data_IF_370855851627
#
_entry.id   IF_370855851627
#
_cell.length_a   1.000
_cell.length_b   1.000
_cell.length_c   1.000
_cell.angle_alpha   90.00
_cell.angle_beta   90.00
_cell.angle_gamma   90.00
#
_symmetry.space_group_name_H-M   'P 1'
#
loop_
_entity.id
_entity.type
_entity.pdbx_description
1 polymer ?
#
# COMPACT_ATOMS: atom_id res chain seq x y z
N UNK A 1 0.80 29.45 -14.33
CA UNK A 1 0.47 28.38 -13.71
C UNK A 1 -0.14 27.61 -14.06
N UNK A 2 0.60 26.28 -14.07
CA UNK A 2 -0.36 24.97 -14.64
C UNK A 2 -1.71 24.40 -14.10
N UNK A 3 -2.66 24.54 -15.07
CA UNK A 3 -3.94 24.11 -14.42
C UNK A 3 -3.56 22.30 -13.49
N UNK A 4 -4.09 22.28 -12.44
CA UNK A 4 -3.91 21.41 -11.76
C UNK A 4 -5.50 20.15 -12.35
N UNK A 5 -6.34 20.52 -12.37
CA UNK A 5 -7.36 20.17 -13.07
C UNK A 5 -7.43 19.44 -14.61
N UNK A 6 -6.10 19.65 -15.15
CA UNK A 6 -5.79 19.35 -16.49
C UNK A 6 -5.56 17.70 -16.71
N UNK A 7 -6.12 16.85 -17.16
CA UNK A 7 -5.09 15.37 -17.07
C UNK A 7 -4.06 15.75 -18.20
N UNK A 8 -2.95 14.66 -17.61
CA UNK A 8 -1.84 14.78 -18.47
C UNK A 8 -2.46 14.05 -19.87
N UNK A 9 -1.46 14.87 -21.10
CA UNK A 9 -1.35 14.62 -22.16
C UNK A 9 -0.49 13.17 -22.37
N UNK A 10 -0.66 12.69 -23.45
CA UNK A 10 0.42 11.65 -24.04
C UNK A 10 1.68 11.82 -23.77
N UNK A 11 2.17 12.93 -24.29
CA UNK A 11 3.66 13.31 -24.34
C UNK A 11 4.22 13.91 -22.90
N UNK A 12 3.38 13.94 -21.82
CA UNK A 12 3.29 14.25 -20.67
C UNK A 12 3.46 12.76 -19.59
N UNK A 13 2.78 12.01 -20.36
CA UNK A 13 2.69 10.41 -19.97
C UNK A 13 4.17 10.17 -19.76
N UNK A 14 4.46 10.10 -21.36
CA UNK A 14 5.90 10.02 -21.70
C UNK A 14 6.88 10.60 -20.92
N UNK A 15 6.80 11.37 -20.73
CA UNK A 15 7.70 12.34 -19.69
C UNK A 15 7.87 11.72 -18.74
N UNK A 16 6.81 11.92 -17.91
CA UNK A 16 7.01 11.07 -16.87
C UNK A 16 7.10 9.52 -16.52
N UNK A 17 7.29 8.67 -17.66
CA UNK A 17 7.89 7.43 -17.80
C UNK A 17 9.31 7.36 -17.91
N UNK A 18 9.57 7.64 -18.74
CA UNK A 18 10.69 8.40 -19.04
C UNK A 18 11.36 8.93 -17.83
N UNK A 19 11.11 9.20 -17.19
CA UNK A 19 12.41 10.23 -15.92
C UNK A 19 11.82 8.78 -14.55
N UNK A 20 10.70 7.97 -14.90
CA UNK A 20 11.19 6.81 -13.89
C UNK A 20 11.59 5.76 -14.36
N UNK A 21 12.54 5.54 -15.35
CA UNK A 21 12.78 4.41 -16.32
C UNK A 21 14.85 4.80 -16.10
N UNK A 22 14.73 5.84 -15.63
CA UNK A 22 16.63 6.55 -15.98
C UNK A 22 17.23 5.37 -14.96
N UNK A 23 18.77 4.69 -15.12
CA UNK A 23 19.50 3.90 -14.39
C UNK A 23 19.61 4.16 -13.46
N UNK A 24 19.41 5.28 -12.80
CA UNK A 24 20.15 5.34 -11.24
C UNK A 24 18.57 4.95 -10.28
N UNK A 25 17.27 4.89 -11.01
CA UNK A 25 16.08 4.55 -10.22
C UNK A 25 15.36 2.95 -11.55
N UNK A 26 16.10 2.39 -12.11
CA UNK A 26 15.60 1.62 -12.89
C UNK A 26 15.25 0.31 -11.90
N UNK A 27 15.87 0.20 -11.02
CA UNK A 27 15.63 -1.16 -10.35
C UNK A 27 14.48 -0.81 -8.72
N UNK A 28 14.15 0.35 -8.67
CA UNK A 28 13.64 0.63 -7.56
C UNK A 28 12.30 1.09 -7.57
N UNK A 29 12.63 2.27 -9.00
CA UNK A 29 11.16 2.90 -9.37
C UNK A 29 10.01 2.24 -9.81
N UNK A 30 8.81 2.97 -9.28
CA UNK A 30 7.71 2.58 -10.59
C UNK A 30 8.34 3.15 -11.48
N UNK A 31 7.23 2.35 -12.52
CA UNK A 31 7.18 2.33 -13.77
C UNK A 31 5.54 2.84 -13.66
N UNK A 32 5.29 3.41 -14.94
CA UNK A 32 3.92 4.49 -15.29
C UNK A 32 2.62 3.52 -14.60
N UNK A 33 2.82 2.02 -14.97
CA UNK A 33 1.30 1.28 -14.47
C UNK A 33 1.67 0.97 -12.76
N UNK A 34 2.53 0.62 -12.37
CA UNK A 34 3.10 0.44 -10.88
C UNK A 34 2.09 2.04 -9.79
N UNK A 35 2.74 3.60 -10.61
CA UNK A 35 2.32 4.39 -10.48
C UNK A 35 0.77 4.76 -10.51
N UNK A 36 -0.05 4.31 -11.19
CA UNK A 36 -1.21 4.69 -11.30
C UNK A 36 -2.16 3.36 -10.38
N UNK A 37 -1.46 2.33 -10.46
CA UNK A 37 -2.49 1.66 -9.32
C UNK A 37 -1.97 2.22 -7.96
N UNK A 38 -0.66 1.87 -7.69
CA UNK A 38 -0.22 2.78 -6.28
C UNK A 38 -1.57 3.79 -6.00
N UNK A 39 -1.22 4.87 -6.83
CA UNK A 39 -1.83 6.46 -6.88
C UNK A 39 -3.50 6.15 -7.01
N UNK A 40 -4.14 5.47 -7.22
CA UNK A 40 -5.27 4.40 -7.09
C UNK A 40 -5.32 4.22 -5.58
N UNK A 41 -4.96 3.58 -4.93
CA UNK A 41 -5.14 2.89 -4.02
C UNK A 41 -5.10 4.24 -2.85
N UNK A 42 -4.16 4.92 -2.69
CA UNK A 42 -4.09 6.46 -2.13
C UNK A 42 -5.55 7.19 -2.10
N UNK A 43 -5.71 7.16 -3.37
CA UNK A 43 -6.74 7.99 -3.84
C UNK A 43 -7.79 7.65 -3.62
N UNK A 44 -8.58 6.40 -3.57
CA UNK A 44 -9.50 5.72 -3.16
C UNK A 44 -9.94 5.36 -2.00
N UNK A 45 -8.60 5.08 -1.08
CA UNK A 45 -8.49 4.47 -0.10
C UNK A 45 -9.19 5.18 1.25
N UNK A 46 -8.92 4.57 2.51
CA UNK A 46 -9.63 5.33 3.73
C UNK A 46 -9.46 6.60 3.87
N UNK A 47 -8.39 7.39 3.96
CA UNK A 47 -8.27 8.84 4.29
C UNK A 47 -6.96 9.01 3.57
N UNK A 48 -6.75 10.40 3.26
CA UNK A 48 -6.08 11.53 2.41
C UNK A 48 -4.60 11.03 3.33
N UNK A 49 -3.41 11.00 2.18
CA UNK A 49 -2.25 10.96 2.47
C UNK A 49 -1.08 11.71 2.25
N UNK A 50 -0.72 12.23 2.94
CA UNK A 50 -0.17 13.84 2.52
C UNK A 50 1.25 13.29 1.56
N UNK A 51 1.32 14.01 0.58
CA UNK A 51 2.55 13.50 -0.43
C UNK A 51 3.66 12.99 0.62
N UNK A 52 3.83 14.10 1.19
CA UNK A 52 5.05 13.52 1.95
C UNK A 52 5.77 12.21 2.44
N UNK A 53 4.40 11.56 2.28
CA UNK A 53 4.88 10.09 2.73
C UNK A 53 4.60 9.07 1.88
N UNK A 54 3.66 9.57 0.77
CA UNK A 54 3.42 8.36 -0.41
C UNK A 54 4.67 8.93 -1.72
N UNK A 55 5.22 10.17 -1.82
CA UNK A 55 6.16 10.46 -2.91
C UNK A 55 7.50 10.10 -2.91
N UNK A 56 8.24 9.31 -1.47
CA UNK A 56 9.24 8.82 -1.62
C UNK A 56 9.31 7.45 -2.36
N UNK A 57 8.14 6.72 -1.90
CA UNK A 57 8.07 5.66 -2.11
C UNK A 57 7.91 5.34 -4.08
N UNK A 58 7.74 6.59 -4.47
CA UNK A 58 7.27 6.12 -6.28
C UNK A 58 8.75 6.13 -6.80
N UNK A 59 9.88 6.47 -6.48
CA UNK A 59 10.79 6.36 -7.31
C UNK A 59 11.71 5.49 -5.75
N UNK A 60 11.60 4.56 -5.18
CA UNK A 60 12.08 3.29 -4.27
C UNK A 60 10.74 2.57 -3.25
N UNK A 61 10.06 1.71 -4.10
CA UNK A 61 9.48 0.61 -4.03
C UNK A 61 10.12 -0.37 -2.99
N UNK A 62 10.66 -0.20 -2.36
CA UNK A 62 11.58 -0.98 -1.49
C UNK A 62 11.42 -0.50 -0.14
N UNK A 63 12.33 1.06 -0.17
CA UNK A 63 12.65 1.59 1.11
C UNK A 63 11.69 3.12 1.73
N UNK A 64 11.24 3.31 0.31
CA UNK A 64 10.86 4.79 0.19
C UNK A 64 11.82 5.67 0.79
N UNK A 65 13.13 5.22 0.57
CA UNK A 65 14.45 6.23 1.13
C UNK A 65 15.04 6.87 -0.18
N UNK A 66 14.89 6.53 -1.46
CA UNK A 66 15.93 7.09 -2.58
C UNK A 66 15.18 8.48 -2.69
N UNK A 67 16.16 9.03 -2.96
CA UNK A 67 16.19 10.65 -3.52
C UNK A 67 15.80 10.74 -5.03
N UNK A 68 14.74 11.19 -5.36
CA UNK A 68 14.72 11.30 -7.02
C UNK A 68 16.01 12.52 -7.64
N UNK A 69 16.78 12.27 -8.68
CA UNK A 69 17.51 13.27 -9.38
C UNK A 69 17.09 13.74 -10.19
N UNK A 70 16.70 14.97 -9.99
CA UNK A 70 16.24 15.80 -10.73
C UNK A 70 17.39 16.62 -11.03
N UNK A 71 17.28 17.46 -12.64
CA UNK A 71 18.71 18.12 -12.86
C UNK A 71 18.80 19.71 -12.32
N UNK A 72 17.49 19.94 -11.88
CA UNK A 72 17.18 21.20 -11.46
C UNK A 72 16.17 21.92 -10.82
N UNK A 73 15.66 22.64 -9.84
CA UNK A 73 14.36 23.44 -9.12
C UNK A 73 13.24 23.47 -10.43
N UNK A 74 13.44 23.57 -11.70
CA UNK A 74 12.63 23.52 -12.90
C UNK A 74 11.85 22.34 -13.75
N UNK A 75 13.12 21.46 -13.72
CA UNK A 75 12.57 20.02 -13.72
C UNK A 75 11.86 19.31 -12.78
N UNK A 76 12.69 20.10 -11.29
CA UNK A 76 11.49 19.13 -9.94
C UNK A 76 10.24 19.61 -10.06
N UNK A 77 10.18 20.57 -10.02
CA UNK A 77 9.37 21.35 -10.21
C UNK A 77 8.18 20.81 -11.43
N UNK A 78 8.70 20.43 -12.56
CA UNK A 78 8.06 19.98 -13.49
C UNK A 78 7.03 18.21 -13.00
N UNK A 79 8.31 17.45 -12.98
CA UNK A 79 7.37 16.28 -12.51
C UNK A 79 6.83 16.29 -11.53
N UNK A 80 6.82 16.85 -10.31
CA UNK A 80 6.00 17.03 -9.14
C UNK A 80 4.42 17.48 -9.81
N UNK A 81 4.68 18.78 -10.72
CA UNK A 81 3.21 19.01 -11.36
C UNK A 81 2.55 17.74 -12.28
N UNK A 82 3.31 16.82 -12.57
CA UNK A 82 2.71 15.73 -13.78
C UNK A 82 1.73 14.44 -12.17
N UNK A 83 3.09 14.35 -12.06
CA UNK A 83 2.53 13.50 -10.69
C UNK A 83 1.31 13.91 -9.57
N UNK A 84 1.18 15.18 -9.54
CA UNK A 84 -0.12 15.76 -9.05
C UNK A 84 -1.11 15.71 -9.93
N UNK A 85 -1.30 15.97 -11.07
CA UNK A 85 -2.27 16.03 -12.17
C UNK A 85 -2.15 15.02 -12.42
N UNK A 86 -1.95 13.48 -12.59
CA UNK A 86 -1.92 12.47 -12.53
C UNK A 86 -2.50 12.34 -11.27
N UNK A 87 -2.46 12.11 -10.45
CA UNK A 87 -3.64 11.69 -9.08
C UNK A 87 -4.50 12.58 -9.19
N UNK A 88 -4.69 13.57 -9.29
CA UNK A 88 -5.93 14.31 -9.53
C UNK A 88 -6.95 13.77 -11.08
N UNK A 89 -6.13 13.39 -11.95
CA UNK A 89 -6.97 12.61 -13.29
C UNK A 89 -8.08 11.61 -12.28
N UNK A 90 -7.29 10.45 -11.80
CA UNK A 90 -7.64 9.16 -10.64
C UNK A 90 -8.64 9.66 -9.99
N UNK A 91 -8.17 10.95 -9.34
CA UNK A 91 -9.30 11.18 -8.03
C UNK A 91 -10.73 11.32 -8.70
N UNK A 92 -10.38 12.42 -9.92
CA UNK A 92 -11.51 13.16 -10.96
C UNK A 92 -12.33 12.02 -11.39
N UNK A 93 -11.55 10.69 -12.06
CA UNK A 93 -12.67 9.69 -12.42
C UNK A 93 -13.18 9.10 -11.51
N UNK A 94 -12.76 8.99 -10.57
CA UNK A 94 -13.74 7.97 -8.81
C UNK A 94 -14.88 9.07 -8.78
N UNK A 95 -14.78 10.32 -8.72
CA UNK A 95 -15.45 11.19 -8.11
C UNK A 95 -16.74 11.86 -9.31
N UNK A 96 -16.72 11.98 -10.34
CA UNK A 96 -17.58 11.91 -11.61
C UNK A 96 -17.94 10.34 -12.26
N UNK A 97 -17.18 9.71 -12.48
CA UNK A 97 -17.89 8.13 -12.95
C UNK A 97 -16.70 6.66 -12.45
N UNK A 98 -16.88 6.48 -11.99
CA UNK A 98 -16.17 5.43 -10.69
C UNK A 98 -16.05 4.05 -12.29
N UNK A 99 -16.96 3.98 -13.01
CA UNK A 99 -16.99 2.29 -13.93
C UNK A 99 -16.40 3.26 -14.88
N UNK A 100 -15.96 4.62 -15.12
CA UNK A 100 -15.03 4.97 -16.45
C UNK A 100 -13.51 4.87 -16.41
N UNK A 101 -13.13 4.40 -15.15
CA UNK A 101 -11.88 4.32 -14.67
C UNK A 101 -11.21 2.93 -15.39
N UNK A 102 -10.10 3.61 -16.21
CA UNK A 102 -9.79 1.74 -16.89
C UNK A 102 -8.09 2.33 -16.75
N UNK A 103 -7.49 0.94 -15.99
CA UNK A 103 -6.10 1.07 -15.22
C UNK A 103 -5.15 0.72 -16.81
N UNK A 104 -4.35 1.45 -16.72
CA UNK A 104 -2.83 2.05 -17.49
C UNK A 104 -2.36 -0.04 -17.36
N UNK A 105 -2.30 -0.65 -18.46
CA UNK A 105 -1.83 -1.74 -18.01
C UNK A 105 -0.25 -2.07 -18.69
N UNK A 106 0.76 -2.77 -18.70
CA UNK A 106 1.70 -2.74 -19.47
C UNK A 106 1.93 -4.00 -20.54
N UNK A 107 1.80 -3.73 -21.71
CA UNK A 107 1.64 -4.80 -22.73
C UNK A 107 2.75 -5.79 -22.89
N UNK A 108 3.63 -5.95 -22.08
CA UNK A 108 4.67 -6.94 -22.74
C UNK A 108 4.83 -7.89 -21.35
N UNK A 109 4.48 -7.72 -20.57
CA UNK A 109 4.14 -8.65 -19.75
C UNK A 109 3.19 -9.63 -19.71
N UNK A 110 3.01 -11.11 -18.98
CA UNK A 110 2.38 -12.16 -19.72
C UNK A 110 0.85 -11.96 -20.20
N UNK A 111 0.19 -10.64 -19.22
CA UNK A 111 -1.12 -10.10 -19.19
C UNK A 111 -0.98 -8.36 -18.50
N UNK A 112 0.01 -8.50 -18.27
CA UNK A 112 0.13 -6.21 -17.98
C UNK A 112 -0.32 -5.80 -17.30
N UNK A 113 -0.83 -6.50 -16.40
CA UNK A 113 -1.44 -6.08 -14.67
C UNK A 113 -0.93 -6.21 -13.76
N UNK A 114 0.01 -6.83 -13.51
CA UNK A 114 1.47 -7.22 -12.60
C UNK A 114 2.05 -6.10 -11.73
N UNK A 115 2.38 -5.29 -12.45
CA UNK A 115 3.25 -3.60 -11.67
C UNK A 115 2.09 -3.02 -11.37
N UNK A 116 0.85 -3.50 -12.19
CA UNK A 116 -0.44 -2.21 -11.85
C UNK A 116 -0.99 -2.73 -10.51
N UNK A 117 -1.01 -4.26 -10.28
CA UNK A 117 -1.96 -4.74 -9.04
C UNK A 117 -0.64 -4.28 -7.62
N UNK A 118 0.45 -4.44 -8.01
CA UNK A 118 1.71 -4.47 -7.57
C UNK A 118 2.12 -3.29 -6.38
N UNK A 119 2.11 -2.09 -7.61
CA UNK A 119 1.34 -0.53 -7.10
C UNK A 119 -0.01 -0.49 -6.29
N UNK A 120 -0.89 -1.59 -6.86
CA UNK A 120 -1.75 -0.93 -5.74
C UNK A 120 -1.71 -1.74 -4.38
N UNK A 121 -1.33 -3.17 -4.29
CA UNK A 121 -1.13 -3.68 -2.94
C UNK A 121 -0.51 -2.63 -2.33
N UNK A 122 1.11 -2.24 -3.03
CA UNK A 122 1.54 -1.66 -1.94
C UNK A 122 0.54 -0.21 -1.28
N UNK A 123 0.10 0.82 -2.09
CA UNK A 123 -0.64 1.77 -1.71
C UNK A 123 -1.55 1.56 -0.80
N UNK A 124 -2.16 -0.10 -0.71
CA UNK A 124 -2.69 -0.33 0.19
C UNK A 124 -2.52 -0.01 2.00
N UNK A 125 -0.33 -0.04 1.65
CA UNK A 125 -0.54 -0.37 3.21
C UNK A 125 0.13 0.76 3.94
N UNK A 126 -0.50 2.46 3.05
CA UNK A 126 -0.88 3.39 3.75
C UNK A 126 -2.78 3.26 4.21
N UNK A 127 -2.51 2.84 6.31
CA UNK A 127 -3.73 2.60 6.73
C UNK A 127 -3.49 1.00 6.35
N UNK A 128 -2.85 0.53 6.45
CA UNK A 128 -3.26 -1.26 6.62
C UNK A 128 -3.52 -1.73 7.48
N UNK A 129 -4.12 -1.43 8.78
CA UNK A 129 -5.12 -1.72 9.39
C UNK A 129 -6.65 -1.62 9.01
N UNK A 130 -7.03 -1.07 8.75
CA UNK A 130 -8.55 0.04 8.21
C UNK A 130 -8.24 -1.37 6.45
N UNK A 131 -7.48 -1.54 5.52
CA UNK A 131 -6.99 -2.26 4.58
C UNK A 131 -7.27 -3.59 4.58
N UNK A 132 -6.78 -4.44 5.58
CA UNK A 132 -6.96 -5.12 6.28
C UNK A 132 -8.21 -5.62 6.54
N UNK A 133 -8.90 -4.96 7.34
CA UNK A 133 -10.48 -5.03 7.89
C UNK A 133 -11.33 -5.63 6.84
N UNK A 134 -10.95 -4.42 5.75
CA UNK A 134 -11.62 -4.74 4.12
C UNK A 134 -11.31 -5.92 3.66
N UNK A 135 -10.33 -6.05 3.78
CA UNK A 135 -9.79 -7.41 3.03
C UNK A 135 -10.40 -8.87 3.94
N UNK A 136 -10.38 -8.82 5.55
CA UNK A 136 -10.84 -9.96 5.93
C UNK A 136 -12.57 -9.85 5.74
N UNK A 137 -13.31 -8.85 5.65
CA UNK A 137 -14.45 -8.97 5.77
C UNK A 137 -15.06 -8.49 4.07
N UNK A 138 -14.20 -8.49 2.90
CA UNK A 138 -14.66 -8.60 1.72
C UNK A 138 -13.35 -8.91 0.60
N UNK A 139 -12.73 -10.52 1.42
CA UNK A 139 -11.77 -11.28 0.46
C UNK A 139 -12.00 -11.31 -0.76
N UNK A 140 -13.25 -11.18 -2.03
CA UNK A 140 -13.11 -11.22 -2.84
C UNK A 140 -12.98 -9.69 -3.72
N UNK A 141 -12.56 -8.67 -2.53
CA UNK A 141 -11.99 -7.31 -3.67
C UNK A 141 -10.77 -7.77 -3.66
N UNK A 142 -9.86 -8.02 -2.25
CA UNK A 142 -8.64 -7.99 -2.61
C UNK A 142 -7.95 -9.58 -3.54
N UNK A 143 -9.13 -10.40 -3.46
CA UNK A 143 -8.58 -11.43 -4.66
C UNK A 143 -7.81 -11.03 -5.94
N UNK A 144 -8.35 -10.06 -7.06
CA UNK A 144 -8.14 -10.05 -8.37
C UNK A 144 -6.49 -8.86 -7.86
N UNK A 145 -6.57 -8.38 -6.91
CA UNK A 145 -4.69 -7.81 -7.06
C UNK A 145 -3.85 -8.51 -6.48
N UNK A 146 -4.31 -9.84 -5.57
CA UNK A 146 -3.30 -10.09 -4.68
C UNK A 146 -3.43 -11.76 -5.52
N UNK A 147 -3.91 -12.03 -7.19
CA UNK A 147 -3.62 -13.02 -7.76
C UNK A 147 -3.16 -12.47 -8.64
N UNK A 148 -3.00 -11.25 -9.11
CA UNK A 148 -2.38 -10.39 -10.28
C UNK A 148 -0.67 -9.59 -9.49
N UNK A 149 -1.08 -9.62 -8.75
CA UNK A 149 0.31 -8.55 -8.10
C UNK A 149 1.34 -9.04 -6.98
N UNK A 150 1.12 -10.08 -6.86
CA UNK A 150 2.05 -11.32 -5.83
C UNK A 150 2.88 -12.70 -6.32
N UNK A 151 3.88 -12.52 -5.87
CA UNK A 151 4.56 -13.71 -6.88
C UNK A 151 3.74 -15.20 -6.87
N UNK A 152 3.32 -15.06 -5.77
CA UNK A 152 2.61 -16.48 -4.97
C UNK A 152 1.27 -16.14 -5.87
N UNK A 153 0.69 -15.44 -6.50
CA UNK A 153 -0.55 -14.85 -7.06
C UNK A 153 -0.08 -15.44 -7.84
N UNK A 154 0.59 -14.67 -8.88
CA UNK A 154 0.64 -14.77 -10.25
C UNK A 154 1.20 -16.04 -10.32
N UNK A 155 1.94 -16.65 -10.08
CA UNK A 155 2.23 -18.38 -9.81
C UNK A 155 0.59 -19.49 -10.02
N UNK A 156 -0.18 -19.07 -9.19
CA UNK A 156 -1.23 -19.79 -8.97
C UNK A 156 -2.11 -19.42 -10.22
N UNK A 157 -2.16 -18.00 -10.44
CA UNK A 157 -2.76 -17.65 -11.68
C UNK A 157 -2.97 -18.63 -12.91
N UNK A 158 -1.37 -18.14 -13.11
CA UNK A 158 -0.41 -19.13 -13.96
C UNK A 158 -0.65 -20.38 -14.50
N UNK A 159 -0.54 -21.13 -13.02
CA UNK A 159 -1.28 -22.67 -13.35
C UNK A 159 -2.55 -23.02 -12.98
N UNK A 160 -3.31 -21.75 -13.19
CA UNK A 160 -5.00 -21.78 -13.08
C UNK A 160 -5.44 -21.90 -14.43
N UNK A 161 -4.47 -20.56 -15.00
CA UNK A 161 -4.81 -20.55 -16.63
C UNK A 161 -6.20 -19.64 -16.63
N UNK A 162 -6.23 -18.82 -15.18
CA UNK A 162 -7.50 -17.82 -14.91
C UNK A 162 -6.74 -16.37 -14.97
N UNK A 163 -6.17 -15.89 -15.50
CA UNK A 163 -6.01 -14.45 -15.50
C UNK A 163 -6.90 -13.09 -15.87
N UNK A 164 -7.34 -13.44 -16.76
CA UNK A 164 -8.39 -13.00 -17.86
C UNK A 164 -9.34 -13.13 -16.77
N UNK A 165 -9.57 -13.67 -16.10
CA UNK A 165 -10.98 -13.86 -15.15
C UNK A 165 -10.41 -12.87 -14.02
N UNK A 166 -9.19 -13.06 -13.50
CA UNK A 166 -8.84 -11.72 -11.99
C UNK A 166 -8.53 -10.57 -13.29
N UNK A 167 -8.01 -10.30 -13.83
CA UNK A 167 -8.32 -8.88 -14.64
C UNK A 167 -9.38 -8.61 -15.02
N UNK A 168 -10.64 -8.72 -15.88
CA UNK A 168 -11.95 -8.70 -15.62
C UNK A 168 -12.59 -8.22 -14.28
N UNK A 169 -11.87 -8.85 -13.43
CA UNK A 169 -12.43 -8.63 -12.07
C UNK A 169 -11.86 -7.44 -11.26
N UNK A 170 -10.52 -6.65 -12.12
CA UNK A 170 -10.19 -5.08 -11.61
C UNK A 170 -10.99 -4.09 -11.42
N UNK A 171 -11.77 -3.80 -12.06
CA UNK A 171 -12.01 -3.00 -12.30
C UNK A 171 -13.71 -2.69 -11.56
N UNK A 172 -14.18 -3.57 -11.35
CA UNK A 172 -15.62 -3.58 -10.11
C UNK A 172 -14.84 -3.71 -9.09
N UNK A 173 -14.24 -4.74 -8.71
CA UNK A 173 -13.31 -4.58 -7.08
C UNK A 173 -12.89 -2.69 -6.93
N UNK A 174 -12.26 -2.23 -7.76
CA UNK A 174 -11.69 -0.78 -7.63
C UNK A 174 -13.19 -0.01 -7.36
N UNK A 175 -14.48 0.05 -8.32
CA UNK A 175 -15.72 0.62 -8.12
C UNK A 175 -16.13 0.67 -6.63
N UNK A 176 -16.46 -1.05 -6.38
CA UNK A 176 -17.15 -1.22 -4.71
C UNK A 176 -16.18 -0.68 -3.80
N UNK A 177 -14.75 -0.73 -3.86
CA UNK A 177 -13.38 -0.15 -2.65
C UNK A 177 -14.04 1.23 -2.67
N UNK A 178 -14.13 1.66 -3.26
CA UNK A 178 -14.31 3.17 -3.29
C UNK A 178 -15.58 3.57 -2.94
N UNK A 179 -16.54 3.06 -3.57
CA UNK A 179 -17.78 3.05 -2.76
C UNK A 179 -17.77 2.76 -1.12
N UNK A 180 -17.31 1.42 -0.43
CA UNK A 180 -16.75 1.17 0.69
C UNK A 180 -16.11 2.49 1.15
N UNK A 181 -14.98 2.86 0.80
CA UNK A 181 -14.37 4.17 1.40
C UNK A 181 -15.07 5.59 1.49
N UNK A 182 -15.95 5.66 0.37
CA UNK A 182 -16.24 7.04 0.51
C UNK A 182 -17.46 7.09 1.25
N UNK A 183 -18.35 6.09 1.35
CA UNK A 183 -19.58 5.94 2.52
C UNK A 183 -19.24 5.87 3.54
N UNK A 184 -17.81 5.74 4.14
CA UNK A 184 -17.13 5.44 6.02
C UNK A 184 -16.74 6.75 5.85
N UNK A 185 -15.92 7.93 4.99
CA UNK A 185 -15.40 9.30 5.23
C UNK A 185 -16.68 10.00 5.28
N UNK A 186 -17.68 9.70 4.37
CA UNK A 186 -18.78 10.62 4.84
C UNK A 186 -19.43 10.56 5.97
N UNK A 187 -19.20 9.40 7.20
CA UNK A 187 -19.95 9.34 8.46
C UNK A 187 -19.08 9.01 9.85
N UNK A 188 -18.02 9.85 9.05
CA UNK A 188 -16.91 9.84 10.35
C UNK A 188 -16.76 10.89 10.69
N UNK A 189 -16.84 12.00 11.60
CA UNK A 189 -16.55 13.53 11.85
C UNK A 189 -15.01 13.16 11.64
N UNK A 190 -14.77 14.39 11.11
CA UNK A 190 -13.05 14.53 10.93
C UNK A 190 -12.28 15.35 12.41
N UNK A 191 -13.02 15.08 13.47
CA UNK A 191 -12.33 15.39 14.71
C UNK A 191 -11.80 14.06 15.17
N UNK A 192 -11.93 12.69 15.00
CA UNK A 192 -11.17 12.20 15.73
C UNK A 192 -10.45 11.20 15.12
N UNK A 193 -9.32 11.40 14.02
CA UNK A 193 -8.13 10.38 13.45
C UNK A 193 -7.02 11.49 14.33
N UNK A 194 -6.25 11.21 15.32
CA UNK A 194 -5.04 11.48 15.72
C UNK A 194 -4.20 10.52 15.07
N UNK A 195 -3.08 10.74 14.12
CA UNK A 195 -2.01 10.73 13.64
C UNK A 195 -1.49 9.30 13.68
N UNK A 196 -2.50 7.96 14.32
CA UNK A 196 -1.63 6.62 14.20
C UNK A 196 -1.56 6.10 12.99
N UNK A 197 -1.25 6.53 11.95
CA UNK A 197 -0.49 5.35 10.87
C UNK A 197 0.94 6.18 10.89
N UNK A 198 1.60 5.49 11.53
CA UNK A 198 3.16 5.98 11.42
C UNK A 198 3.98 4.76 10.29
N UNK A 199 4.08 4.39 9.37
CA UNK A 199 5.65 4.24 8.31
C UNK A 199 6.61 5.22 8.85
N UNK A 200 7.54 4.63 8.55
CA UNK A 200 8.62 5.50 8.61
C UNK A 200 9.62 6.05 9.76
N UNK A 201 9.60 5.78 10.77
CA UNK A 201 10.11 6.32 12.54
C UNK A 201 10.46 4.94 13.44
N UNK A 202 11.82 5.40 13.32
CA UNK A 202 12.33 4.44 14.28
C UNK A 202 11.16 4.44 15.63
N UNK A 203 10.11 3.74 16.16
CA UNK A 203 9.36 3.40 17.48
C UNK A 203 10.98 3.50 18.45
N UNK A 204 10.56 4.97 19.75
CA UNK A 204 11.10 4.57 20.61
C UNK A 204 10.19 3.26 21.26
N UNK A 205 10.54 2.60 21.99
CA UNK A 205 10.12 1.25 22.55
C UNK A 205 9.16 2.30 23.24
N UNK A 206 7.89 1.89 23.34
CA UNK A 206 7.04 2.19 24.62
C UNK A 206 7.15 1.63 25.59
N UNK A 207 8.12 1.80 26.69
CA UNK A 207 8.24 1.00 27.85
C UNK A 207 7.01 0.86 28.45
N UNK A 208 6.36 -0.51 28.15
CA UNK A 208 5.55 -1.57 29.27
C UNK A 208 6.64 -1.95 30.26
N UNK A 209 6.35 -0.89 31.65
CA UNK A 209 6.77 -0.66 32.48
C UNK A 209 6.93 -2.47 33.07
N UNK A 210 6.80 -3.33 32.49
CA UNK A 210 7.00 -4.65 32.71
C UNK A 210 7.96 -5.19 32.99
N UNK A 211 8.47 -5.10 34.36
CA UNK A 211 10.38 -5.87 34.65
C UNK A 211 10.31 -7.05 33.98
N UNK A 212 11.03 -7.17 33.00
CA UNK A 212 11.28 -8.31 31.78
C UNK A 212 12.11 -9.37 33.20
N UNK A 213 11.40 -10.10 34.15
CA UNK A 213 11.72 -10.91 35.39
C UNK A 213 12.37 -12.07 34.36
N UNK A 214 13.44 -12.46 34.91
CA UNK A 214 14.84 -13.50 33.95
C UNK A 214 13.88 -14.94 34.47
N UNK A 215 14.39 -15.60 33.23
CA UNK A 215 14.14 -16.58 33.90
C UNK A 215 14.11 -17.81 35.11
N UNK A 216 15.54 -17.45 35.80
CA UNK A 216 16.34 -17.69 36.74
C UNK A 216 16.49 -16.38 37.95
N UNK A 217 15.07 -15.58 37.92
CA UNK A 217 15.21 -14.33 38.99
C UNK A 217 14.17 -14.99 39.83
N UNK A 218 13.69 -14.39 40.98
CA UNK A 218 12.86 -14.34 42.16
C UNK A 218 11.97 -14.28 41.60
N UNK A 219 10.76 -15.34 41.48
CA UNK A 219 9.48 -15.24 40.71
C UNK A 219 8.46 -13.99 41.80
N UNK A 220 7.71 -13.21 40.81
CA UNK A 220 7.59 -11.92 41.20
C UNK A 220 5.68 -12.49 41.99
N UNK A 221 5.39 -13.46 42.04
CA UNK A 221 4.29 -13.77 42.86
C UNK A 221 4.32 -14.18 44.35
N UNK A 222 5.51 -13.69 44.90
CA UNK A 222 6.24 -13.73 46.53
C UNK A 222 6.68 -15.13 46.74
N UNK A 223 6.29 -16.28 46.21
CA UNK A 223 6.61 -17.48 46.47
C UNK A 223 8.09 -17.97 47.16
N UNK A 224 9.28 -16.99 46.82
CA UNK A 224 10.66 -17.25 47.30
C UNK A 224 11.13 -18.34 46.10
N UNK A 225 10.39 -18.27 45.42
CA UNK A 225 10.78 -19.53 44.90
C UNK A 225 11.59 -18.21 43.03
N UNK A 226 12.74 -19.47 42.62
CA UNK A 226 12.93 -18.98 40.85
C UNK A 226 12.07 -19.11 39.66
N UNK A 227 11.84 -17.73 39.00
CA UNK A 227 10.31 -18.24 38.26
C UNK A 227 10.16 -18.80 36.88
N UNK A 228 11.44 -19.42 36.50
CA UNK A 228 11.17 -21.01 35.78
C UNK A 228 10.92 -22.31 36.86
N UNK A 229 10.66 -22.01 37.80
CA UNK A 229 9.95 -23.09 39.08
C UNK A 229 8.97 -22.51 39.61
N UNK A 230 8.17 -21.76 39.28
CA UNK A 230 7.31 -21.41 39.87
C UNK A 230 5.77 -20.59 38.15
N UNK A 231 5.98 -19.34 38.27
CA UNK A 231 5.17 -18.85 37.77
C UNK A 231 5.46 -19.03 36.30
N UNK A 232 6.78 -19.82 35.50
CA UNK A 232 7.42 -19.90 34.35
C UNK A 232 7.21 -21.39 33.82
N UNK A 233 6.36 -22.41 34.79
CA UNK A 233 6.45 -23.74 34.52
C UNK A 233 4.85 -23.96 33.80
N UNK A 234 4.75 -23.81 32.60
CA UNK A 234 4.06 -24.63 31.64
C UNK A 234 3.72 -26.23 31.76
N UNK A 235 2.35 -26.24 32.91
CA UNK A 235 2.11 -27.84 33.53
C UNK A 235 1.53 -28.24 32.09
N UNK A 236 2.61 -29.11 31.59
CA UNK A 236 2.24 -30.83 30.95
C UNK A 236 2.14 -31.40 31.68
N UNK A 237 0.73 -32.59 32.08
CA UNK A 237 1.09 -33.58 33.44
C UNK A 237 1.47 -34.53 32.81
N UNK A 238 1.88 -35.17 34.04
CA UNK A 238 2.76 -36.69 34.10
C UNK A 238 1.41 -38.13 33.90
N UNK A 239 2.11 -38.97 33.16
CA UNK A 239 1.49 -40.33 32.26
C UNK A 239 1.07 -40.88 33.87
N UNK A 240 0.04 -41.76 33.48
CA UNK A 240 -0.11 -43.14 34.14
C UNK A 240 -1.53 -43.35 33.93
N UNK A 241 -1.96 -44.55 33.27
CA UNK A 241 -1.42 -45.97 33.31
C UNK A 241 -1.67 -46.78 31.74
#
# INVERSE_FOLDING_TARGET
>A
MSDLSQPLSPAELDELDDFLDVPELEERSMDLSALEGYLTAIVIGPQTVMPSRWLPWVWDMEEGRAEPAFDNLDHANRIMNLLMRFMNSIARAFMDDPASFAPIYWREAHWGAAEWCEGFLLGTQFNDEAWSLLWVGKPQLATPFLRLGTDDGIEITRKAGDADRWMEAVEPALVEIHAFWRARRASQPAELVGDDFHLGQPRTPVTRATLKVGRNDPCPCGSGKKYKKCCGVSSGSPTLH
#
